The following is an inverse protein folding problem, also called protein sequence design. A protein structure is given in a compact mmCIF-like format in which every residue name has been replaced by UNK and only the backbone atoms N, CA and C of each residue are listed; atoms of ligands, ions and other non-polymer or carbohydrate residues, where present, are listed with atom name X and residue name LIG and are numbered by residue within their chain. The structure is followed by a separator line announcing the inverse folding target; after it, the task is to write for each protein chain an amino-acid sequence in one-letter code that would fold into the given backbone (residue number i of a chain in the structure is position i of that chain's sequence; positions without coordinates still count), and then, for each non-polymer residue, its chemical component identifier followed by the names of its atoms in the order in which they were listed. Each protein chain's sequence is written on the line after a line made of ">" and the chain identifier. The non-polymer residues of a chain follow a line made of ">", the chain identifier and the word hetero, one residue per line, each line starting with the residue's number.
data_IF_064724417916
#
_entry.id   IF_064724417916
#
_cell.length_a   1.000
_cell.length_b   1.000
_cell.length_c   1.000
_cell.angle_alpha   90.00
_cell.angle_beta   90.00
_cell.angle_gamma   90.00
#
_symmetry.space_group_name_H-M   'P 1'
#
loop_
_entity.id
_entity.type
_entity.pdbx_description
1 polymer ?
#
# COMPACT_ATOMS: atom_id res chain seq x y z
N UNK A 1 -8.46 -16.67 -12.97
CA UNK A 1 -6.85 -16.00 -12.88
C UNK A 1 -7.22 -14.55 -12.82
N UNK A 2 -6.16 -13.90 -11.84
CA UNK A 2 -6.47 -12.46 -11.48
C UNK A 2 -5.70 -11.64 -12.87
N UNK A 3 -6.72 -10.63 -13.04
CA UNK A 3 -6.37 -9.79 -14.43
C UNK A 3 -6.21 -8.42 -13.60
N UNK A 4 -4.61 -7.60 -13.83
CA UNK A 4 -3.85 -6.64 -13.18
C UNK A 4 -4.52 -5.32 -13.02
N UNK A 5 -5.45 -4.82 -14.61
CA UNK A 5 -6.31 -4.07 -14.73
C UNK A 5 -7.83 -3.92 -13.57
N UNK A 6 -8.21 -5.33 -13.63
CA UNK A 6 -9.46 -5.46 -12.70
C UNK A 6 -8.64 -4.97 -11.26
N UNK A 7 -7.77 -6.06 -10.70
CA UNK A 7 -7.30 -5.54 -9.39
C UNK A 7 -7.39 -4.08 -9.01
N UNK A 8 -6.66 -3.28 -9.78
CA UNK A 8 -5.87 -2.20 -9.91
C UNK A 8 -7.77 -0.73 -9.45
N UNK A 9 -8.34 -1.75 -10.43
CA UNK A 9 -9.88 -0.67 -10.34
C UNK A 9 -10.10 -0.82 -9.11
N UNK A 10 -10.30 -2.04 -8.80
CA UNK A 10 -10.91 -2.86 -7.04
C UNK A 10 -10.00 -2.22 -6.23
N UNK A 11 -9.15 -1.77 -6.09
CA UNK A 11 -8.14 -0.90 -5.16
C UNK A 11 -8.22 0.35 -5.29
N UNK A 12 -7.97 1.34 -6.58
CA UNK A 12 -8.30 2.40 -6.74
C UNK A 12 -10.08 3.06 -6.00
N UNK A 13 -11.19 2.27 -5.51
CA UNK A 13 -11.98 3.19 -4.76
C UNK A 13 -12.04 2.57 -3.40
N UNK A 14 -10.74 2.15 -2.81
CA UNK A 14 -10.32 1.98 -1.74
C UNK A 14 -9.43 3.11 -1.42
N UNK A 15 -8.23 3.53 -2.44
CA UNK A 15 -7.40 4.41 -2.30
C UNK A 15 -7.25 5.56 -3.36
N UNK A 16 -8.60 6.25 -3.38
CA UNK A 16 -8.62 7.62 -4.01
C UNK A 16 -7.45 8.24 -4.10
N UNK A 17 -7.15 9.03 -5.72
CA UNK A 17 -6.18 9.84 -5.23
C UNK A 17 -4.58 9.25 -6.05
N UNK A 18 -4.69 8.10 -5.93
CA UNK A 18 -3.38 7.14 -6.86
C UNK A 18 -3.65 7.34 -8.02
N UNK A 19 -2.10 7.40 -8.50
CA UNK A 19 -2.35 6.88 -9.81
C UNK A 19 -2.40 5.12 -9.62
N UNK A 20 -2.96 4.79 -11.18
CA UNK A 20 -3.05 3.90 -11.85
C UNK A 20 -1.71 3.04 -11.70
N UNK A 21 -0.05 3.58 -12.07
CA UNK A 21 0.80 2.66 -11.92
C UNK A 21 1.71 2.80 -10.56
N UNK A 22 0.84 3.60 -9.38
CA UNK A 22 1.53 3.08 -8.00
C UNK A 22 0.67 2.10 -7.68
N UNK A 23 -0.52 1.93 -8.03
CA UNK A 23 -1.56 0.74 -7.83
C UNK A 23 -1.19 -0.58 -8.16
N UNK A 24 -0.49 -0.72 -9.90
CA UNK A 24 -0.36 -1.58 -10.31
C UNK A 24 1.29 -2.02 -9.66
N UNK A 25 2.10 -1.15 -9.38
CA UNK A 25 3.32 -1.35 -8.62
C UNK A 25 3.13 -2.31 -6.96
N UNK A 26 2.17 -1.40 -6.34
CA UNK A 26 1.88 -2.36 -5.29
C UNK A 26 1.22 -3.42 -5.52
N UNK A 27 0.16 -3.82 -5.83
CA UNK A 27 0.03 -4.94 -6.50
C UNK A 27 0.90 -6.04 -7.04
N UNK A 28 1.55 -5.61 -7.98
CA UNK A 28 2.85 -6.47 -8.49
C UNK A 28 3.82 -7.12 -6.90
N UNK A 29 4.04 -6.14 -6.64
CA UNK A 29 5.10 -6.07 -5.17
C UNK A 29 4.25 -7.04 -4.06
N UNK A 30 2.86 -7.26 -4.12
CA UNK A 30 2.52 -7.82 -2.97
C UNK A 30 2.43 -9.00 -3.66
N UNK A 31 1.76 -9.66 -5.28
CA UNK A 31 2.38 -10.81 -5.34
C UNK A 31 3.44 -11.12 -5.52
N UNK A 32 4.33 -10.36 -5.76
CA UNK A 32 5.95 -10.81 -5.34
C UNK A 32 6.20 -11.55 -4.17
N UNK A 33 6.09 -10.64 -3.40
CA UNK A 33 6.36 -11.38 -1.79
C UNK A 33 5.66 -12.38 -1.21
N UNK A 34 4.20 -12.60 -1.85
CA UNK A 34 3.60 -13.91 -1.50
C UNK A 34 4.44 -14.77 -2.57
N UNK A 35 5.46 -15.01 -2.58
CA UNK A 35 5.95 -16.04 -4.23
C UNK A 35 5.67 -16.15 -5.70
N UNK A 36 4.81 -15.78 -5.63
CA UNK A 36 3.67 -15.35 -7.48
C UNK A 36 4.47 -14.93 -7.93
N UNK A 37 4.90 -15.58 -9.52
CA UNK A 37 5.76 -15.18 -10.54
C UNK A 37 5.41 -13.32 -10.84
N UNK A 38 3.81 -13.56 -11.52
CA UNK A 38 3.18 -12.25 -11.82
C UNK A 38 1.54 -12.98 -10.93
N UNK A 39 1.17 -11.63 -11.48
CA UNK A 39 -0.29 -11.55 -10.70
C UNK A 39 -1.09 -12.35 -11.70
N UNK A 40 -0.99 -12.68 -12.98
CA UNK A 40 -1.93 -13.85 -13.05
C UNK A 40 -1.63 -15.66 -12.58
N UNK A 41 -0.49 -15.45 -11.95
CA UNK A 41 -0.64 -16.74 -10.80
C UNK A 41 -1.41 -17.04 -9.91
N UNK A 42 -1.83 -15.71 -9.22
CA UNK A 42 -2.37 -15.15 -8.30
C UNK A 42 -3.90 -16.03 -8.33
N UNK A 43 -4.06 -17.37 -7.56
CA UNK A 43 -5.20 -17.92 -7.67
C UNK A 43 -6.49 -16.83 -6.63
N UNK A 44 -7.72 -17.90 -7.29
CA UNK A 44 -8.70 -16.49 -7.09
C UNK A 44 -9.22 -16.36 -5.82
N UNK A 45 -9.08 -17.26 -4.94
CA UNK A 45 -8.87 -17.27 -3.27
C UNK A 45 -8.38 -16.55 -2.42
N UNK A 46 -7.01 -16.50 -3.51
CA UNK A 46 -5.59 -15.59 -2.58
C UNK A 46 -5.70 -14.10 -3.44
N UNK A 47 -6.79 -13.78 -3.87
CA UNK A 47 -6.92 -12.43 -4.32
C UNK A 47 -6.98 -11.36 -3.67
N UNK A 48 -8.17 -11.30 -2.87
CA UNK A 48 -8.51 -10.13 -1.85
C UNK A 48 -7.40 -10.40 -0.49
N UNK A 49 -6.43 -11.30 -0.39
CA UNK A 49 -5.56 -11.38 0.21
C UNK A 49 -4.47 -10.24 -0.10
N UNK A 50 -4.05 -10.65 -2.07
CA UNK A 50 -2.85 -9.54 -2.22
C UNK A 50 -3.46 -8.22 -2.26
N UNK A 51 -5.01 -7.89 -2.57
CA UNK A 51 -5.58 -6.95 -2.52
C UNK A 51 -5.16 -5.87 -1.15
N UNK A 52 -5.62 -6.43 -0.19
CA UNK A 52 -5.17 -6.18 1.31
C UNK A 52 -4.08 -6.08 1.69
N UNK A 53 -2.75 -6.19 1.07
CA UNK A 53 -1.64 -6.27 0.88
C UNK A 53 -1.54 -5.27 0.07
N UNK A 54 -1.76 -5.04 -0.79
CA UNK A 54 -1.28 -4.05 -1.96
C UNK A 54 -2.07 -2.43 -1.06
N UNK A 55 -3.06 -2.40 -0.31
CA UNK A 55 -3.87 -1.74 0.45
C UNK A 55 -2.62 -0.96 1.66
N UNK A 56 -2.29 -2.02 2.35
CA UNK A 56 -1.36 -1.74 3.23
C UNK A 56 -0.11 -1.05 2.78
N UNK A 57 0.45 -1.59 1.96
CA UNK A 57 1.53 -0.68 1.09
C UNK A 57 1.10 0.44 0.83
N UNK A 58 0.57 0.84 0.30
CA UNK A 58 -0.21 2.33 -0.33
C UNK A 58 -0.56 3.17 0.84
N UNK A 59 -0.88 2.50 2.00
CA UNK A 59 -1.01 3.55 3.10
C UNK A 59 -0.06 3.94 4.05
N UNK A 60 0.87 2.68 3.72
CA UNK A 60 2.17 3.22 4.14
C UNK A 60 3.01 4.50 3.68
N UNK A 61 3.02 4.52 2.34
CA UNK A 61 3.81 5.27 1.06
C UNK A 61 3.11 6.46 1.61
N UNK A 62 1.67 6.49 1.86
CA UNK A 62 1.24 7.84 2.32
C UNK A 62 1.66 8.70 3.59
N UNK A 63 1.75 7.27 4.99
CA UNK A 63 2.01 8.05 5.99
C UNK A 63 3.72 8.36 5.96
N UNK A 64 4.32 7.79 5.17
CA UNK A 64 6.02 8.25 4.82
C UNK A 64 5.64 9.40 4.64
N UNK A 65 5.36 9.70 3.19
CA UNK A 65 5.50 10.76 2.18
C UNK A 65 4.40 12.28 3.63
N UNK A 66 3.58 11.83 4.16
CA UNK A 66 3.16 12.72 4.81
C UNK A 66 3.54 13.46 6.46
N UNK A 67 4.43 12.20 6.72
CA UNK A 67 5.66 12.48 7.59
C UNK A 67 6.90 13.25 7.72
N UNK A 68 7.58 13.05 6.46
CA UNK A 68 8.15 13.93 6.02
C UNK A 68 7.83 15.16 5.93
N UNK A 69 7.02 15.46 5.09
CA UNK A 69 6.04 16.97 5.01
C UNK A 69 5.76 17.27 6.76
N UNK A 70 5.72 16.89 7.52
CA UNK A 70 5.33 17.57 9.09
C UNK A 70 6.59 17.71 9.82
N UNK A 71 7.55 17.60 8.97
CA UNK A 71 9.06 17.96 10.16
C UNK A 71 9.55 19.32 8.89
N UNK A 72 8.69 19.58 8.14
CA UNK A 72 8.72 21.20 7.32
C UNK A 72 8.16 22.43 7.69
N UNK A 73 8.52 23.59 8.61
CA UNK A 73 8.04 24.23 9.26
C UNK A 73 8.51 25.39 8.54
N UNK A 74 7.18 26.17 8.07
CA UNK A 74 7.49 27.50 6.49
C UNK A 74 7.20 28.44 7.28
N UNK A 75 7.40 29.11 7.13
CA UNK A 75 7.38 31.01 7.94
C UNK A 75 6.22 31.11 8.00
N UNK A 76 5.43 30.50 9.24
CA UNK A 76 4.27 30.84 10.15
C UNK A 76 3.18 30.24 9.66
N UNK A 77 3.57 29.60 8.53
CA UNK A 77 2.28 28.13 8.10
C UNK A 77 2.12 27.15 8.61
N UNK A 78 1.78 26.95 10.34
CA UNK A 78 1.85 25.26 10.71
C UNK A 78 1.01 24.52 10.23
N UNK A 79 1.56 23.41 9.01
CA UNK A 79 0.30 22.79 8.82
C UNK A 79 0.52 21.79 9.68
N UNK A 80 -1.08 21.19 10.39
CA UNK A 80 -1.09 20.35 11.36
C UNK A 80 -0.93 19.00 10.91
N UNK A 81 -0.40 18.51 10.65
CA UNK A 81 -0.28 16.81 9.88
C UNK A 81 -0.43 15.60 10.52
N UNK A 82 -0.15 15.90 12.13
CA UNK A 82 -0.02 14.96 13.12
C UNK A 82 -1.30 13.94 12.95
N UNK A 83 -2.30 15.06 12.93
CA UNK A 83 -3.80 14.32 12.61
C UNK A 83 -4.13 13.25 11.73
N UNK A 84 -3.33 13.77 10.40
CA UNK A 84 -3.16 12.62 9.22
C UNK A 84 -2.25 11.20 9.54
N UNK A 85 -1.13 11.86 9.78
CA UNK A 85 -0.30 10.33 10.37
C UNK A 85 -1.24 9.85 11.31
N UNK A 86 -2.00 9.87 12.29
CA UNK A 86 -2.59 9.23 13.58
C UNK A 86 -3.67 8.44 12.15
N UNK A 87 -4.70 9.31 11.61
CA UNK A 87 -4.92 8.75 10.75
C UNK A 87 -4.59 7.23 9.51
N UNK A 88 -3.52 7.59 9.11
CA UNK A 88 -3.66 6.80 8.69
C UNK A 88 -2.80 5.95 9.09
N UNK A 89 -2.27 5.66 10.76
CA UNK A 89 -1.48 4.42 11.47
C UNK A 89 -3.13 3.67 11.85
N UNK A 90 -4.31 4.30 11.95
CA UNK A 90 -5.38 3.22 12.46
C UNK A 90 -5.58 2.52 11.07
N UNK A 91 -5.71 3.22 9.66
CA UNK A 91 -6.23 2.30 8.48
C UNK A 91 -4.95 1.32 8.38
N UNK A 92 -3.75 1.45 8.31
CA UNK A 92 -2.56 0.47 7.96
C UNK A 92 -3.17 -0.34 9.50
N UNK A 93 -3.52 -0.43 10.18
CA UNK A 93 -3.82 -1.51 11.21
C UNK A 93 -4.34 -2.09 11.11
N UNK A 94 -5.39 -1.37 10.53
CA UNK A 94 -6.90 -1.94 10.40
C UNK A 94 -6.99 -3.08 8.53
N UNK A 95 -6.14 -2.11 7.63
CA UNK A 95 -6.17 -2.96 6.63
C UNK A 95 -4.90 -4.74 6.98
N UNK A 96 -3.85 -4.32 7.70
CA UNK A 96 -3.07 -4.96 8.02
C UNK A 96 -3.63 -6.64 8.58
N UNK A 97 -4.94 -5.96 9.50
CA UNK A 97 -5.73 -7.27 10.25
C UNK A 97 -6.53 -7.66 8.94
N UNK A 98 -7.43 -6.95 8.73
CA UNK A 98 -8.01 -7.50 6.87
C UNK A 98 -7.41 -8.43 6.22
N UNK A 99 -6.22 -8.17 6.09
CA UNK A 99 -5.00 -9.10 5.38
C UNK A 99 -4.93 -10.22 5.81
N UNK A 100 -4.86 -10.09 7.50
CA UNK A 100 -4.08 -11.39 7.78
C UNK A 100 -5.66 -12.65 7.58
N UNK A 101 -6.67 -11.66 8.07
CA UNK A 101 -7.84 -12.46 7.94
C UNK A 101 -8.36 -13.34 6.54
N UNK A 102 -8.16 -12.44 5.60
CA UNK A 102 -7.66 -13.01 4.46
C UNK A 102 -7.04 -13.89 3.55
N UNK A 103 -5.78 -13.69 4.27
CA UNK A 103 -4.46 -14.81 3.87
C UNK A 103 -4.68 -15.87 4.27
N UNK A 104 -5.50 -15.81 5.70
CA UNK A 104 -5.68 -17.25 6.60
C UNK A 104 -6.76 -17.80 5.72
N UNK A 105 -7.86 -17.20 5.63
CA UNK A 105 -8.81 -18.06 4.56
C UNK A 105 -8.88 -18.48 3.36
N UNK A 106 -7.67 -18.12 2.63
CA UNK A 106 -6.97 -17.96 1.05
C UNK A 106 -6.02 -19.90 1.43
N UNK A 107 -5.76 -19.84 2.78
CA UNK A 107 -4.64 -20.80 3.05
C UNK A 107 -3.66 -20.21 2.41
N UNK A 108 -2.61 -18.72 2.68
CA UNK A 108 -1.42 -18.48 2.14
C UNK A 108 -1.12 -18.53 3.51
N UNK A 109 0.51 -18.06 3.78
CA UNK A 109 1.11 -17.46 4.64
C UNK A 109 0.99 -16.04 4.90
N UNK A 110 0.69 -15.22 5.72
CA UNK A 110 0.70 -14.09 6.04
C UNK A 110 1.74 -12.91 6.44
N UNK A 111 2.52 -12.36 5.01
CA UNK A 111 3.42 -11.70 4.83
C UNK A 111 3.28 -10.50 5.91
N UNK A 112 3.95 -9.71 6.53
CA UNK A 112 3.75 -8.62 7.28
C UNK A 112 4.95 -7.26 7.25
N UNK A 113 6.08 -8.29 6.02
CA UNK A 113 7.40 -7.46 5.35
C UNK A 113 7.07 -6.55 4.30
N UNK A 114 7.02 -5.70 4.13
CA UNK A 114 7.21 -5.05 2.59
C UNK A 114 7.95 -3.48 2.20
N UNK A 115 8.88 -3.51 1.63
CA UNK A 115 9.06 -2.45 1.46
C UNK A 115 8.32 -1.29 0.42
N UNK A 116 7.66 -0.63 0.65
CA UNK A 116 6.92 0.24 -0.80
C UNK A 116 7.99 0.71 -1.56
N UNK A 117 8.22 0.23 -3.21
CA UNK A 117 9.03 0.83 -4.04
C UNK A 117 8.36 1.33 -4.60
N UNK A 118 7.26 2.43 -4.19
CA UNK A 118 6.56 3.01 -5.02
C UNK A 118 6.38 4.44 -4.79
N UNK A 119 6.82 5.51 -4.54
CA UNK A 119 6.63 6.43 -3.63
C UNK A 119 8.32 7.39 -3.78
N UNK A 120 8.81 7.44 -5.07
CA UNK A 120 9.89 8.29 -4.63
C UNK A 120 10.04 9.28 -4.05
N UNK A 121 10.30 9.10 -3.10
CA UNK A 121 10.65 10.48 -1.78
C UNK A 121 12.88 10.64 -2.85
N UNK A 122 12.57 11.98 -3.94
CA UNK A 122 13.50 12.10 -4.32
C UNK A 122 13.64 14.03 -3.59
N UNK A 123 14.92 13.96 -2.43
CA UNK A 123 15.16 15.41 -2.15
C UNK A 123 16.76 14.82 -1.31
N UNK A 124 17.54 15.62 -1.41
CA UNK A 124 17.82 17.08 -2.71
C UNK A 124 18.98 17.01 -2.93
N UNK A 125 20.08 15.59 -2.29
CA UNK A 125 21.74 15.53 -2.49
C UNK A 125 21.76 14.39 -3.65
N UNK A 126 21.66 13.29 -3.92
CA UNK A 126 21.65 12.78 -4.70
C UNK A 126 22.86 11.83 -4.54
N UNK A 127 22.51 11.09 -3.65
CA UNK A 127 23.57 10.07 -3.25
C UNK A 127 22.47 8.57 -2.99
#
# INVERSE_FOLDING_TARGET
>A
MADLPTLTTRLLIRLPGRSSTELEGWITEAATQHDYATVADVPDKAVNAILAYAEYLGLKAKAAETAENAALNIKGIGVNKSGASGNYNALIKEALAQYRRDARKAGIRPLTGGSVTSGTVTRPDGR
#
